data_IF_057212051990
#
_entry.id   IF_057212051990
#
_cell.length_a   1.000
_cell.length_b   1.000
_cell.length_c   1.000
_cell.angle_alpha   90.00
_cell.angle_beta   90.00
_cell.angle_gamma   90.00
#
_symmetry.space_group_name_H-M   'P 1'
#
loop_
_entity.id
_entity.type
_entity.pdbx_description
1 polymer ?
#
# COMPACT_ATOMS: atom_id res chain seq x y z
N UNK A 1 -13.32 18.02 20.52
CA UNK A 1 -12.70 17.50 19.26
C UNK A 1 -11.07 17.97 19.27
N UNK A 2 -10.68 16.91 18.16
CA UNK A 2 -9.02 16.58 18.95
C UNK A 2 -8.09 17.82 18.09
N UNK A 3 -6.81 18.00 18.49
CA UNK A 3 -6.52 19.01 18.02
C UNK A 3 -5.97 19.14 16.79
N UNK A 4 -5.75 18.27 15.99
CA UNK A 4 -5.69 18.06 13.89
C UNK A 4 -6.87 18.27 13.83
N UNK A 5 -8.16 17.67 13.87
CA UNK A 5 -9.43 18.57 13.50
C UNK A 5 -9.67 19.87 13.42
N UNK A 6 -9.28 20.49 15.26
CA UNK A 6 -9.23 21.98 15.03
C UNK A 6 -8.06 22.47 14.79
N UNK A 7 -7.35 22.19 14.13
CA UNK A 7 -6.39 22.87 13.35
C UNK A 7 -6.62 22.51 11.73
N UNK A 8 -7.41 21.82 11.32
CA UNK A 8 -8.04 21.83 10.07
C UNK A 8 -9.06 22.95 9.44
N UNK A 9 -10.02 22.85 11.03
CA UNK A 9 -10.79 24.04 10.68
C UNK A 9 -10.54 25.24 10.86
N UNK A 10 -9.93 25.63 11.56
CA UNK A 10 -8.78 27.25 11.48
C UNK A 10 -7.79 27.50 10.42
N UNK A 11 -7.50 26.32 9.76
CA UNK A 11 -7.20 26.58 8.13
C UNK A 11 -8.35 27.06 7.06
N UNK A 12 -9.40 26.10 7.04
CA UNK A 12 -10.63 26.32 6.40
C UNK A 12 -10.72 27.52 6.70
N UNK A 13 -11.17 28.01 8.12
CA UNK A 13 -11.91 29.67 8.11
C UNK A 13 -10.63 30.58 7.55
N UNK A 14 -9.33 30.51 7.41
CA UNK A 14 -8.71 31.33 6.97
C UNK A 14 -9.17 31.34 5.34
N UNK A 15 -9.23 30.23 4.63
CA UNK A 15 -9.69 30.05 3.15
C UNK A 15 -11.17 31.19 2.86
N UNK A 16 -11.86 30.32 3.84
CA UNK A 16 -13.26 31.41 3.66
C UNK A 16 -13.36 32.98 3.90
N UNK A 17 -12.31 33.62 4.97
CA UNK A 17 -12.28 34.66 5.32
C UNK A 17 -11.35 35.69 3.91
N UNK A 18 -10.43 35.27 3.24
CA UNK A 18 -9.78 35.38 1.91
C UNK A 18 -10.95 36.12 1.27
N UNK A 19 -12.07 34.87 1.08
CA UNK A 19 -13.23 35.23 -0.20
C UNK A 19 -14.47 35.70 0.64
N UNK A 20 -14.47 36.06 1.80
CA UNK A 20 -15.21 36.87 2.50
C UNK A 20 -14.65 38.15 2.52
N UNK A 21 -13.40 38.71 3.26
CA UNK A 21 -12.83 40.18 3.20
C UNK A 21 -12.51 40.37 1.75
N UNK A 22 -12.69 39.82 0.29
CA UNK A 22 -12.58 40.19 -0.80
C UNK A 22 -13.51 41.55 -1.10
N UNK A 23 -12.87 42.73 -1.81
CA UNK A 23 -13.88 43.77 -2.13
C UNK A 23 -13.92 43.71 -3.80
N UNK A 24 -13.75 42.04 -4.24
CA UNK A 24 -14.17 42.42 -5.77
C UNK A 24 -12.42 42.07 -6.44
N UNK A 25 -11.70 42.50 -5.48
CA UNK A 25 -10.34 41.94 -5.77
C UNK A 25 -9.83 40.63 -6.21
N UNK A 26 -10.09 40.01 -5.91
CA UNK A 26 -10.28 38.07 -6.82
C UNK A 26 -10.50 37.72 -7.70
N UNK A 27 -10.39 37.31 -9.09
CA UNK A 27 -10.98 36.50 -10.15
C UNK A 27 -11.27 35.32 -9.64
N UNK A 28 -12.10 34.95 -10.31
CA UNK A 28 -13.56 33.77 -10.27
C UNK A 28 -12.67 32.34 -10.02
N UNK A 29 -11.08 31.90 -10.44
CA UNK A 29 -10.22 31.23 -10.25
C UNK A 29 -9.54 31.07 -8.73
N UNK A 30 -9.04 32.23 -8.30
CA UNK A 30 -8.86 32.28 -6.86
C UNK A 30 -9.84 32.38 -5.96
N UNK A 31 -11.15 32.60 -5.78
CA UNK A 31 -12.20 32.70 -5.58
C UNK A 31 -12.70 31.05 -5.22
N UNK A 32 -12.82 30.33 -6.30
CA UNK A 32 -12.30 28.95 -6.91
C UNK A 32 -11.61 27.98 -5.81
N UNK A 33 -10.12 28.48 -5.75
CA UNK A 33 -9.23 27.63 -5.68
C UNK A 33 -9.58 27.92 -4.08
N UNK A 34 -9.69 28.69 -2.81
CA UNK A 34 -9.92 29.47 -1.81
C UNK A 34 -10.96 28.61 -1.07
N UNK A 35 -12.56 28.58 -1.78
CA UNK A 35 -13.01 28.11 -1.76
C UNK A 35 -13.03 26.18 -1.69
N UNK A 36 -12.34 25.84 -2.68
CA UNK A 36 -11.84 24.47 -2.42
C UNK A 36 -10.68 24.27 -1.71
N UNK A 37 -9.89 24.95 -1.18
CA UNK A 37 -8.77 24.71 0.48
C UNK A 37 -10.03 24.41 1.39
N UNK A 38 -11.19 25.94 1.83
CA UNK A 38 -11.58 25.55 2.79
C UNK A 38 -12.46 24.19 2.67
N UNK A 39 -13.02 23.33 1.55
CA UNK A 39 -14.03 22.30 1.87
C UNK A 39 -13.11 20.84 2.02
N UNK A 40 -11.96 21.18 1.36
CA UNK A 40 -10.90 19.83 1.31
C UNK A 40 -10.32 20.10 3.22
N UNK A 41 -10.15 20.84 3.85
CA UNK A 41 -10.12 21.56 5.57
C UNK A 41 -10.94 20.78 6.34
N UNK A 42 -12.39 21.02 5.80
CA UNK A 42 -13.49 20.66 6.48
C UNK A 42 -13.83 19.24 6.45
N UNK A 43 -13.50 18.77 5.30
CA UNK A 43 -13.52 17.07 5.05
C UNK A 43 -12.81 16.87 5.55
N UNK A 44 -11.15 17.19 5.87
CA UNK A 44 -10.31 16.56 6.53
C UNK A 44 -10.46 16.94 8.13
N UNK A 45 -11.17 17.62 8.76
CA UNK A 45 -11.80 17.81 10.13
C UNK A 45 -12.96 16.77 10.41
N UNK A 46 -13.30 16.83 9.29
CA UNK A 46 -14.55 15.73 10.01
C UNK A 46 -13.90 14.09 9.75
N UNK A 47 -12.79 13.96 8.40
CA UNK A 47 -12.52 12.64 9.04
C UNK A 47 -11.49 12.30 10.28
N UNK A 48 -10.72 13.10 10.28
CA UNK A 48 -10.17 13.46 11.80
C UNK A 48 -11.28 12.74 13.22
N UNK A 49 -12.35 13.60 12.95
CA UNK A 49 -13.46 13.67 14.27
C UNK A 49 -14.52 12.25 14.12
N UNK A 50 -14.63 12.04 13.06
CA UNK A 50 -15.37 10.71 12.77
C UNK A 50 -14.65 8.90 13.42
N UNK A 51 -15.54 8.16 14.09
CA UNK A 51 -14.48 7.28 14.64
C UNK A 51 -14.86 6.35 13.61
N UNK A 52 -13.65 6.20 13.15
CA UNK A 52 -13.01 5.18 11.89
C UNK A 52 -13.55 3.76 13.02
N UNK A 53 -14.32 3.41 13.08
CA UNK A 53 -14.61 2.01 13.22
C UNK A 53 -13.39 0.99 13.24
N UNK A 54 -12.67 0.66 14.60
CA UNK A 54 -11.68 -0.20 14.38
C UNK A 54 -11.37 -0.86 13.26
N UNK A 55 -11.11 -0.34 12.16
CA UNK A 55 -10.96 -2.02 11.05
C UNK A 55 -9.88 -2.41 11.60
N UNK A 56 -9.83 -3.99 11.62
CA UNK A 56 -9.06 -5.03 11.98
C UNK A 56 -7.55 -4.61 11.42
N UNK A 57 -7.19 -3.87 10.40
CA UNK A 57 -6.65 -3.51 8.99
C UNK A 57 -6.23 -2.13 9.23
N UNK A 58 -5.12 -1.42 9.43
CA UNK A 58 -4.55 -0.08 8.92
C UNK A 58 -3.83 -0.29 7.83
N UNK A 59 -4.64 0.59 7.34
CA UNK A 59 -4.30 0.65 5.69
C UNK A 59 -3.21 1.62 5.29
N UNK A 60 -2.95 2.39 6.29
CA UNK A 60 -1.70 3.04 6.07
C UNK A 60 -0.20 2.72 6.07
N UNK A 61 -0.66 1.18 6.56
CA UNK A 61 0.75 0.65 6.73
C UNK A 61 1.26 0.19 5.28
N UNK A 62 0.30 0.38 4.57
CA UNK A 62 0.42 -0.24 3.05
C UNK A 62 1.08 1.08 2.22
N UNK A 63 0.82 2.10 2.78
CA UNK A 63 1.20 3.04 1.73
C UNK A 63 2.82 3.41 1.74
N UNK A 64 3.41 3.94 0.87
CA UNK A 64 4.58 4.70 0.69
C UNK A 64 5.44 5.17 1.62
N UNK A 65 6.55 5.17 2.43
CA UNK A 65 6.91 5.95 2.92
C UNK A 65 8.44 6.82 2.12
N UNK A 66 8.65 6.88 1.11
CA UNK A 66 9.49 7.12 0.35
C UNK A 66 8.79 8.76 -0.19
N UNK A 67 8.88 9.47 0.53
CA UNK A 67 8.71 11.10 0.06
C UNK A 67 8.87 12.14 -1.08
N UNK A 68 10.04 10.81 -1.70
CA UNK A 68 10.20 11.68 -3.29
C UNK A 68 9.18 11.55 -4.24
N UNK A 69 7.74 9.88 -3.58
CA UNK A 69 6.83 9.71 -4.38
C UNK A 69 5.61 10.43 -3.48
N UNK A 70 5.22 11.29 -2.71
CA UNK A 70 4.33 11.97 -1.69
C UNK A 70 3.19 11.31 -2.24
N UNK A 71 2.22 11.07 -3.49
CA UNK A 71 0.81 11.05 -3.68
C UNK A 71 1.00 9.09 -3.12
N UNK A 72 1.90 8.28 -3.11
CA UNK A 72 1.79 7.21 -2.97
C UNK A 72 2.21 6.70 -0.68
N UNK A 73 2.35 8.06 -0.40
CA UNK A 73 2.79 7.83 1.17
C UNK A 73 0.86 8.33 1.83
N UNK A 74 0.14 8.25 1.28
CA UNK A 74 -1.43 8.48 1.47
C UNK A 74 -2.43 7.40 1.11
N UNK A 75 -3.61 7.27 1.63
CA UNK A 75 -4.81 5.96 1.41
C UNK A 75 -5.35 7.04 0.42
N UNK A 76 -5.22 6.94 -0.99
CA UNK A 76 -6.30 7.42 -2.34
C UNK A 76 -7.51 6.72 -2.03
N UNK A 77 -8.81 7.40 -2.20
CA UNK A 77 -10.07 7.62 -2.41
C UNK A 77 -10.56 7.25 -3.85
N UNK A 78 -10.86 6.33 -4.20
CA UNK A 78 -11.60 5.98 -5.96
C UNK A 78 -12.63 5.03 -5.73
N UNK A 79 -13.58 5.44 -6.54
CA UNK A 79 -14.80 3.77 -6.82
C UNK A 79 -15.18 3.41 -5.73
N UNK A 80 -14.93 3.48 -4.17
CA UNK A 80 -15.96 2.65 -3.21
C UNK A 80 -14.64 2.17 -2.49
N UNK A 81 -13.65 2.57 -3.20
CA UNK A 81 -12.25 2.21 -2.45
C UNK A 81 -11.56 2.84 -1.82
N UNK A 82 -11.12 2.23 -0.51
CA UNK A 82 -9.79 2.81 0.03
C UNK A 82 -8.18 2.21 -0.75
N UNK A 83 -7.30 3.25 -1.05
CA UNK A 83 -6.35 2.79 -1.68
C UNK A 83 -5.08 2.94 -1.34
N UNK A 84 -4.25 1.83 -0.94
CA UNK A 84 -2.41 2.41 -0.88
C UNK A 84 -1.80 1.35 -1.48
N UNK A 85 -0.48 1.99 -1.71
CA UNK A 85 0.54 1.02 -2.16
C UNK A 85 2.00 1.71 -1.98
N UNK A 86 2.97 0.83 -1.85
CA UNK A 86 4.60 1.01 -1.76
C UNK A 86 5.45 0.68 -2.90
N UNK A 87 4.22 0.49 -4.40
CA UNK A 87 5.01 0.42 -5.34
C UNK A 87 5.16 -1.33 -5.06
N UNK A 88 5.60 -2.28 -4.38
CA UNK A 88 5.37 -3.59 -4.19
C UNK A 88 4.11 -4.29 -3.89
N UNK A 89 3.55 -3.62 -2.75
CA UNK A 89 2.05 -4.22 -2.43
C UNK A 89 1.07 -3.20 -3.52
N UNK A 90 0.08 -3.57 -3.15
CA UNK A 90 -1.27 -2.24 -3.21
C UNK A 90 -2.60 -3.07 -2.73
N UNK A 91 -3.25 -2.55 -2.01
CA UNK A 91 -4.29 -2.86 -0.93
C UNK A 91 -5.42 -1.93 -1.65
N UNK A 92 -7.08 -2.54 -1.87
CA UNK A 92 -8.05 -1.72 -2.26
C UNK A 92 -8.69 -2.08 -1.41
N UNK A 93 -9.46 -1.39 -0.27
CA UNK A 93 -10.20 -2.26 -0.13
C UNK A 93 -11.59 -1.00 0.46
N UNK A 94 -13.03 -2.06 0.90
CA UNK A 94 -14.11 -1.01 0.58
C UNK A 94 -14.51 -0.39 2.07
N UNK A 95 -13.83 -1.20 3.03
CA UNK A 95 -13.83 -0.94 4.36
C UNK A 95 -14.03 0.65 4.91
N UNK A 96 -14.90 1.23 5.63
CA UNK A 96 -15.01 2.59 6.22
C UNK A 96 -14.56 3.48 4.82
N UNK A 97 -15.16 3.38 3.60
CA UNK A 97 -15.05 4.34 2.31
C UNK A 97 -16.38 5.28 2.55
N UNK A 98 -15.88 6.86 2.22
CA UNK A 98 -16.47 7.84 2.53
C UNK A 98 -16.87 8.37 0.94
N UNK A 99 -17.69 8.46 0.29
CA UNK A 99 -17.86 9.11 -0.97
C UNK A 99 -17.65 10.74 -1.05
N UNK A 100 -17.89 11.29 0.23
CA UNK A 100 -17.11 12.70 0.13
C UNK A 100 -15.81 12.94 0.25
N UNK A 101 -14.74 12.01 0.04
CA UNK A 101 -13.65 11.88 -0.23
C UNK A 101 -13.16 11.14 -1.45
N UNK A 102 -14.33 10.77 -2.12
CA UNK A 102 -13.52 10.70 -3.53
C UNK A 102 -12.51 11.51 -5.13
N UNK A 103 -11.39 10.79 -5.04
CA UNK A 103 -10.60 11.72 -5.28
C UNK A 103 -9.57 12.25 -4.93
N UNK A 104 -9.45 11.87 -3.50
CA UNK A 104 -8.74 12.60 -2.38
C UNK A 104 -7.80 11.80 -2.40
N UNK A 105 -6.59 11.90 -2.06
CA UNK A 105 -5.34 11.62 -1.23
C UNK A 105 -4.76 12.23 -0.04
N UNK A 106 -5.25 11.20 1.22
CA UNK A 106 -4.96 11.49 2.46
C UNK A 106 -3.92 11.09 3.13
N UNK A 107 -3.54 11.87 3.90
CA UNK A 107 -2.21 10.99 5.09
C UNK A 107 -3.14 10.74 5.88
N UNK A 108 -1.84 9.97 7.07
CA UNK A 108 -2.54 9.69 8.12
C UNK A 108 -2.99 10.13 9.42
N UNK A 109 -2.65 12.14 8.87
CA UNK A 109 -3.89 12.91 9.49
C UNK A 109 -4.64 13.22 9.20
N UNK A 110 -5.26 12.60 7.76
CA UNK A 110 -6.29 13.38 7.42
C UNK A 110 -6.19 14.23 6.63
N UNK A 111 -4.79 14.70 6.51
CA UNK A 111 -4.53 16.01 5.27
C UNK A 111 -4.39 15.43 3.81
N UNK A 112 -4.93 15.74 3.17
CA UNK A 112 -5.20 15.96 1.80
C UNK A 112 -3.50 16.27 0.81
N UNK A 113 -3.24 14.79 0.21
CA UNK A 113 -1.89 15.06 -0.62
C UNK A 113 -2.87 15.68 -1.98
N UNK A 114 -2.20 16.66 -2.50
CA UNK A 114 -2.30 17.28 -3.71
C UNK A 114 -1.29 16.44 -5.04
N UNK A 115 -2.04 15.73 -5.60
CA UNK A 115 -1.21 15.17 -7.19
C UNK A 115 -2.37 14.00 -7.58
N UNK A 116 -1.50 13.07 -8.80
CA UNK A 116 -2.42 12.35 -8.98
C UNK A 116 -1.87 11.37 -8.77
N UNK A 117 -2.90 10.01 -8.24
CA UNK A 117 -2.64 8.92 -7.64
C UNK A 117 -2.62 7.86 -8.96
N UNK A 118 -1.86 7.07 -9.12
CA UNK A 118 -1.24 5.95 -10.29
C UNK A 118 -2.78 5.25 -10.59
N UNK A 119 -3.17 5.21 -11.88
CA UNK A 119 -4.09 3.83 -12.53
C UNK A 119 -3.94 2.85 -11.28
N UNK A 120 -4.53 2.43 -10.14
CA UNK A 120 -3.99 1.36 -9.86
C UNK A 120 -4.97 0.19 -9.98
N UNK A 121 -6.64 0.11 -10.65
CA UNK A 121 -7.22 -0.89 -10.62
C UNK A 121 -6.31 -1.38 -12.46
N UNK A 122 -5.67 -1.13 -13.25
CA UNK A 122 -4.51 -1.27 -14.48
C UNK A 122 -3.50 -2.61 -13.87
N UNK A 123 -2.86 -1.93 -12.83
CA UNK A 123 -1.99 -3.30 -12.49
C UNK A 123 -2.77 -4.25 -11.44
N UNK A 124 -4.15 -5.20 -11.89
CA UNK A 124 -4.26 -6.17 -11.38
C UNK A 124 -4.13 -7.41 -12.42
N UNK A 125 -3.93 -8.45 -12.54
CA UNK A 125 -4.01 -9.09 -13.39
C UNK A 125 -5.24 -9.38 -13.65
N UNK A 126 -5.18 -9.75 -15.28
CA UNK A 126 -6.76 -10.30 -15.83
C UNK A 126 -7.19 -11.43 -15.40
N UNK A 127 -8.18 -11.17 -15.10
CA UNK A 127 -8.73 -12.86 -14.58
C UNK A 127 -9.33 -13.97 -15.93
N UNK A 128 -9.44 -13.64 -16.88
CA UNK A 128 -8.83 -14.39 -18.13
C UNK A 128 -7.64 -15.06 -18.40
N UNK A 129 -6.70 -14.70 -17.23
CA UNK A 129 -5.22 -15.10 -17.94
C UNK A 129 -5.38 -17.08 -17.56
N UNK A 130 -4.81 -17.56 -18.26
CA UNK A 130 -4.60 -19.29 -18.56
C UNK A 130 -3.59 -19.53 -17.55
N UNK A 131 -2.85 -18.92 -17.03
CA UNK A 131 -1.31 -19.10 -15.98
C UNK A 131 -2.35 -18.86 -14.45
N UNK A 132 -3.23 -18.87 -14.04
CA UNK A 132 -3.92 -18.11 -13.26
C UNK A 132 -4.45 -19.71 -11.90
N UNK A 133 -3.65 -19.45 -11.02
CA UNK A 133 -3.46 -21.06 -10.08
C UNK A 133 -3.64 -20.05 -8.87
N UNK A 134 -4.72 -20.65 -7.95
CA UNK A 134 -4.82 -20.13 -6.82
C UNK A 134 -4.25 -21.22 -5.27
N UNK A 135 -3.63 -20.98 -4.61
CA UNK A 135 -3.35 -21.22 -3.40
C UNK A 135 -3.44 -21.03 -2.00
N UNK A 136 -3.92 -21.82 -1.07
CA UNK A 136 -4.16 -21.40 0.27
C UNK A 136 -3.22 -21.10 0.70
N UNK A 137 -2.58 -19.86 1.63
CA UNK A 137 -2.14 -19.75 2.44
C UNK A 137 -1.96 -19.55 3.49
N UNK A 138 -1.44 -20.16 4.41
CA UNK A 138 -0.50 -20.28 6.08
C UNK A 138 -0.28 -18.86 6.10
N UNK A 139 -1.04 -18.38 6.53
CA UNK A 139 -0.44 -16.71 7.23
C UNK A 139 0.27 -17.03 8.34
N UNK A 140 0.40 -18.09 9.20
CA UNK A 140 0.99 -18.43 10.55
C UNK A 140 2.19 -18.83 9.94
N UNK A 141 2.44 -19.20 9.26
CA UNK A 141 3.70 -20.09 8.15
C UNK A 141 4.77 -18.52 7.80
N UNK A 142 4.29 -17.48 7.25
CA UNK A 142 4.57 -16.37 6.70
C UNK A 142 4.99 -15.56 7.90
N UNK A 143 4.35 -15.35 8.97
CA UNK A 143 4.79 -14.52 10.04
C UNK A 143 5.46 -15.28 10.35
N UNK A 144 5.80 -16.57 10.88
CA UNK A 144 6.75 -17.55 11.49
C UNK A 144 8.54 -16.81 10.69
N UNK A 145 8.04 -17.13 9.99
CA UNK A 145 9.88 -17.03 8.54
C UNK A 145 10.13 -15.38 8.81
N UNK A 146 8.91 -14.33 8.71
CA UNK A 146 9.67 -13.72 9.35
C UNK A 146 9.58 -13.17 10.95
N UNK A 147 9.99 -13.58 11.72
CA UNK A 147 10.17 -13.72 13.04
C UNK A 147 11.69 -14.09 13.22
N UNK A 148 11.82 -15.31 11.93
CA UNK A 148 13.41 -15.83 11.67
C UNK A 148 14.24 -14.84 11.17
N UNK A 149 13.68 -14.11 10.09
CA UNK A 149 14.50 -13.27 9.21
C UNK A 149 14.72 -12.07 10.62
N UNK A 150 13.75 -11.76 11.10
CA UNK A 150 14.10 -10.89 12.80
C UNK A 150 15.18 -11.21 13.70
N UNK A 151 14.67 -12.68 13.91
CA UNK A 151 16.04 -13.00 14.99
C UNK A 151 17.40 -13.35 14.24
N UNK A 152 17.64 -13.21 12.88
CA UNK A 152 18.62 -13.77 12.20
C UNK A 152 19.69 -12.23 12.05
N UNK A 153 18.88 -11.18 12.04
CA UNK A 153 19.62 -10.27 11.61
C UNK A 153 19.10 -9.11 13.58
N UNK A 154 18.90 -9.53 14.60
CA UNK A 154 18.90 -9.33 15.58
C UNK A 154 20.08 -10.26 15.92
N UNK A 155 21.06 -11.24 15.36
CA UNK A 155 21.87 -12.22 15.72
C UNK A 155 23.04 -11.52 15.21
N UNK A 156 22.88 -11.07 14.03
CA UNK A 156 24.21 -10.89 13.14
C UNK A 156 24.36 -9.07 13.95
N UNK A 157 23.91 -8.49 14.00
CA UNK A 157 24.35 -7.10 14.43
C UNK A 157 24.35 -6.42 13.55
N UNK A 158 24.72 -5.11 14.08
CA UNK A 158 25.06 -3.68 12.76
C UNK A 158 25.87 -4.63 11.64
N UNK A 159 27.00 -4.82 11.77
CA UNK A 159 27.30 -5.43 10.71
C UNK A 159 27.72 -6.81 9.59
N UNK A 160 26.67 -7.66 10.60
CA UNK A 160 25.94 -8.58 10.34
C UNK A 160 25.24 -9.17 8.89
N UNK A 161 25.81 -10.16 8.14
CA UNK A 161 24.56 -10.85 7.15
C UNK A 161 24.03 -11.29 7.20
N UNK A 162 22.36 -10.97 7.60
CA UNK A 162 21.23 -11.78 7.51
C UNK A 162 20.74 -12.17 6.65
N UNK A 163 20.52 -13.65 6.61
CA UNK A 163 19.44 -14.18 5.21
C UNK A 163 18.13 -13.16 5.69
N UNK A 164 17.60 -13.01 4.48
CA UNK A 164 16.38 -12.75 4.34
C UNK A 164 15.09 -13.76 4.23
N UNK A 165 14.15 -13.32 4.21
CA UNK A 165 13.15 -14.59 4.08
C UNK A 165 12.40 -14.64 2.81
N UNK A 166 12.31 -15.74 1.91
CA UNK A 166 11.36 -15.41 1.11
C UNK A 166 10.18 -16.32 0.94
N UNK A 167 8.88 -16.29 0.20
CA UNK A 167 8.10 -17.42 0.08
C UNK A 167 7.75 -17.72 -1.62
N UNK A 168 7.94 -19.13 -1.33
CA UNK A 168 8.03 -19.37 -3.31
C UNK A 168 6.14 -20.02 -3.15
N UNK A 169 5.16 -19.16 -4.01
CA UNK A 169 3.83 -19.75 -4.02
C UNK A 169 3.58 -20.15 -5.64
N UNK A 170 3.72 -22.20 -5.64
CA UNK A 170 3.88 -22.35 -7.01
C UNK A 170 5.37 -22.04 -7.80
N UNK A 171 5.68 -21.49 -8.67
CA UNK A 171 6.28 -20.77 -9.83
C UNK A 171 6.56 -19.16 -9.31
N UNK A 172 6.28 -18.74 -8.56
CA UNK A 172 6.26 -17.35 -8.05
C UNK A 172 7.04 -17.21 -6.67
N UNK A 173 7.64 -16.27 -6.48
CA UNK A 173 8.92 -15.90 -5.09
C UNK A 173 8.31 -14.67 -4.70
N UNK A 174 8.37 -14.64 -3.81
CA UNK A 174 7.68 -13.26 -2.64
C UNK A 174 8.70 -12.98 -1.95
N UNK A 175 8.56 -11.17 -1.53
CA UNK A 175 9.44 -11.61 -0.11
C UNK A 175 8.81 -11.75 0.91
N UNK A 176 8.86 -12.27 2.36
CA UNK A 176 8.32 -12.60 3.13
C UNK A 176 7.69 -11.21 3.89
N UNK A 177 8.05 -10.22 3.59
CA UNK A 177 8.23 -9.07 4.32
C UNK A 177 6.84 -8.31 4.03
N UNK A 178 6.95 -8.69 2.76
CA UNK A 178 6.02 -8.17 1.93
C UNK A 178 4.59 -8.94 1.94
N UNK A 179 5.09 -10.15 1.79
CA UNK A 179 3.99 -11.02 1.76
C UNK A 179 3.31 -11.45 2.97
N UNK A 180 4.23 -10.95 4.04
CA UNK A 180 3.53 -10.60 5.21
C UNK A 180 2.19 -9.57 5.89
N UNK A 181 2.73 -8.16 5.14
CA UNK A 181 1.59 -7.22 4.80
C UNK A 181 0.71 -7.33 4.01
N UNK A 182 0.65 -8.58 3.09
CA UNK A 182 -0.77 -9.32 2.38
C UNK A 182 -1.32 -9.94 3.27
N UNK A 183 -0.58 -10.83 4.33
CA UNK A 183 -1.35 -11.90 5.32
C UNK A 183 -2.03 -10.87 6.38
N UNK A 184 -1.74 -9.74 7.05
CA UNK A 184 -2.57 -8.94 7.40
C UNK A 184 -3.83 -8.54 7.24
N UNK A 185 -3.84 -8.40 5.58
CA UNK A 185 -5.17 -8.22 5.01
C UNK A 185 -5.79 -9.33 4.73
N UNK A 186 -5.00 -10.28 4.78
CA UNK A 186 -6.45 -11.87 4.16
C UNK A 186 -6.74 -11.91 5.58
N UNK A 187 -5.78 -12.05 6.91
CA UNK A 187 -6.50 -12.36 8.05
C UNK A 187 -7.55 -11.14 8.53
N UNK A 188 -7.57 -9.93 8.16
CA UNK A 188 -8.54 -9.11 8.16
C UNK A 188 -10.08 -9.08 7.83
N UNK A 189 -9.67 -9.40 6.34
CA UNK A 189 -10.83 -9.80 5.64
C UNK A 189 -11.10 -11.25 5.09
N UNK A 190 -11.00 -12.25 5.77
CA UNK A 190 -11.17 -13.34 5.47
C UNK A 190 -10.64 -14.37 4.30
N UNK A 191 -9.71 -13.53 3.92
CA UNK A 191 -9.34 -14.17 2.47
C UNK A 191 -8.23 -15.45 2.74
N UNK A 192 -8.50 -16.27 2.05
CA UNK A 192 -7.67 -17.65 1.93
C UNK A 192 -6.66 -18.38 1.14
N UNK A 193 -6.63 -17.31 -0.37
CA UNK A 193 -5.66 -17.96 -1.19
C UNK A 193 -5.58 -16.75 -1.86
N UNK A 194 -4.04 -16.90 -2.48
CA UNK A 194 -3.39 -16.53 -3.29
C UNK A 194 -3.34 -16.79 -4.73
N UNK A 195 -3.92 -15.85 -5.83
CA UNK A 195 -3.41 -16.35 -6.74
C UNK A 195 -2.65 -15.42 -7.74
N UNK A 196 -1.68 -16.74 -8.29
CA UNK A 196 -0.30 -16.02 -8.94
C UNK A 196 -1.26 -16.65 -10.39
N UNK A 197 0.29 -15.54 -11.42
CA UNK A 197 -0.38 -15.48 -12.82
C UNK A 197 1.06 -15.48 -13.88
N UNK A 198 1.73 -16.62 -13.44
CA UNK A 198 2.96 -16.66 -13.66
C UNK A 198 4.00 -16.37 -13.00
N UNK A 199 5.50 -16.52 -13.04
CA UNK A 199 6.69 -16.23 -12.38
C UNK A 199 6.90 -15.39 -12.17
N UNK A 200 6.82 -14.25 -13.01
CA UNK A 200 7.01 -12.74 -13.06
C UNK A 200 6.01 -11.78 -12.99
N UNK A 201 4.76 -12.43 -12.63
CA UNK A 201 3.20 -11.45 -12.64
C UNK A 201 3.26 -11.17 -10.95
N UNK A 202 2.51 -10.18 -11.03
CA UNK A 202 1.75 -10.14 -9.87
C UNK A 202 0.61 -10.86 -9.32
N UNK A 203 1.08 -11.31 -8.24
CA UNK A 203 0.01 -12.12 -7.08
C UNK A 203 -1.08 -11.24 -6.39
N UNK A 204 -2.47 -12.11 -6.97
CA UNK A 204 -3.62 -11.08 -6.56
C UNK A 204 -4.25 -11.98 -5.42
N UNK A 205 -5.15 -11.27 -4.44
CA UNK A 205 -5.89 -11.93 -3.09
C UNK A 205 -7.00 -11.24 -3.28
N UNK A 206 -8.07 -12.23 -3.24
CA UNK A 206 -9.34 -11.20 -3.33
C UNK A 206 -10.11 -11.61 -2.06
N UNK A 207 -11.35 -10.43 -1.29
CA UNK A 207 -11.86 -11.02 -0.30
C UNK A 207 -13.19 -11.08 -0.86
N UNK A 208 -14.01 -11.66 0.28
CA UNK A 208 -15.26 -12.34 0.23
C UNK A 208 -16.08 -10.49 0.40
N UNK A 209 -15.67 -9.82 0.58
CA UNK A 209 -16.24 -8.34 0.84
C UNK A 209 -16.42 -7.42 -0.48
N UNK A 210 -15.64 -8.08 -1.80
CA UNK A 210 -14.77 -6.94 -2.64
C UNK A 210 -13.60 -6.68 -2.52
N UNK A 211 -13.21 -6.59 -1.38
CA UNK A 211 -12.21 -5.76 -1.13
C UNK A 211 -10.86 -6.76 -2.04
N UNK A 212 -9.59 -6.27 -2.31
CA UNK A 212 -8.53 -6.79 -2.89
C UNK A 212 -6.94 -6.55 -2.73
N UNK A 213 -6.51 -7.11 -3.08
CA UNK A 213 -4.69 -6.58 -2.80
C UNK A 213 -4.20 -7.63 -3.97
N UNK A 214 -2.85 -6.89 -4.15
CA UNK A 214 -1.81 -7.53 -4.94
C UNK A 214 -0.34 -7.27 -4.48
N UNK A 215 0.53 -8.33 -5.10
CA UNK A 215 1.80 -8.12 -4.16
C UNK A 215 2.52 -8.77 -5.53
N UNK A 216 3.77 -8.03 -5.78
CA UNK A 216 4.49 -7.74 -7.00
C UNK A 216 5.63 -9.08 -6.76
N UNK A 217 5.85 -9.97 -7.32
CA UNK A 217 7.49 -10.87 -7.83
C UNK A 217 8.52 -9.99 -6.97
N UNK A 218 9.23 -11.23 -6.24
CA UNK A 218 10.81 -10.97 -6.01
C UNK A 218 11.74 -10.98 -7.35
N UNK A 219 12.52 -9.92 -7.38
CA UNK A 219 13.18 -9.46 -8.23
C UNK A 219 14.42 -9.51 -7.78
N UNK A 220 15.72 -10.28 -8.29
CA UNK A 220 17.22 -10.65 -7.50
C UNK A 220 17.76 -9.62 -8.45
N UNK A 221 18.87 -8.51 -7.90
CA UNK A 221 19.64 -7.41 -8.25
C UNK A 221 20.80 -8.62 -8.49
N UNK A 222 21.41 -8.88 -9.48
CA UNK A 222 22.57 -9.94 -9.79
C UNK A 222 23.85 -9.43 -9.02
N UNK A 223 23.95 -7.85 -8.53
CA UNK A 223 25.00 -7.62 -8.24
C UNK A 223 24.68 -6.52 -7.26
N UNK A 224 25.24 -5.99 -6.05
CA UNK A 224 24.92 -4.98 -5.14
C UNK A 224 24.97 -3.58 -5.34
N UNK A 225 25.79 -3.49 -6.69
CA UNK A 225 25.83 -2.35 -7.31
C UNK A 225 24.74 -1.91 -8.73
N UNK A 226 24.06 -2.88 -8.79
CA UNK A 226 23.35 -3.14 -9.81
C UNK A 226 21.94 -2.43 -9.43
N UNK A 227 21.66 -2.09 -8.04
CA UNK A 227 20.71 -1.75 -7.29
C UNK A 227 19.52 -0.53 -7.55
N UNK A 228 20.55 0.34 -8.84
CA UNK A 228 19.90 1.39 -8.98
C UNK A 228 19.43 1.73 -10.69
N UNK A 229 19.95 1.03 -11.36
CA UNK A 229 19.81 1.15 -13.16
C UNK A 229 19.98 0.07 -13.90
N UNK A 230 19.97 -1.41 -13.68
CA UNK A 230 19.92 -2.24 -14.27
C UNK A 230 18.51 -3.46 -14.47
N UNK A 231 18.31 -2.73 -16.19
CA UNK A 231 17.30 -3.78 -16.48
C UNK A 231 17.51 -5.38 -16.69
N UNK A 232 18.57 -5.80 -16.26
CA UNK A 232 18.73 -7.13 -16.14
C UNK A 232 19.05 -7.65 -14.94
N UNK A 233 17.43 -7.43 -14.11
CA UNK A 233 17.62 -7.90 -12.74
C UNK A 233 17.07 -9.48 -13.34
N UNK A 234 17.88 -10.46 -12.78
CA UNK A 234 17.60 -11.95 -12.65
C UNK A 234 16.24 -12.09 -11.99
N UNK A 235 15.63 -12.85 -12.23
CA UNK A 235 14.57 -13.28 -11.32
C UNK A 235 15.05 -14.54 -10.29
N UNK A 236 14.42 -14.40 -8.73
CA UNK A 236 14.68 -15.22 -8.16
C UNK A 236 14.56 -16.87 -8.71
N UNK A 237 13.55 -16.88 -9.68
CA UNK A 237 13.44 -18.59 -9.70
C UNK A 237 14.61 -19.02 -10.71
N UNK A 238 15.28 -18.34 -11.35
CA UNK A 238 16.69 -18.47 -12.26
C UNK A 238 17.63 -19.14 -11.60
N UNK A 239 17.97 -18.24 -9.86
CA UNK A 239 19.34 -18.59 -9.37
C UNK A 239 18.08 -19.25 -7.67
N UNK A 240 17.48 -20.18 -7.69
CA UNK A 240 16.98 -20.28 -6.36
C UNK A 240 17.48 -21.64 -5.98
N UNK A 241 17.93 -22.75 -6.80
CA UNK A 241 18.37 -23.82 -6.69
C UNK A 241 20.10 -23.42 -6.68
N UNK A 242 20.74 -22.47 -6.97
CA UNK A 242 21.88 -22.13 -6.63
C UNK A 242 22.13 -21.49 -5.41
N UNK A 243 21.18 -20.92 -4.80
CA UNK A 243 21.31 -20.01 -3.88
C UNK A 243 20.59 -19.96 -3.01
N UNK A 244 19.76 -21.19 -2.66
CA UNK A 244 18.47 -21.12 -1.75
C UNK A 244 19.29 -21.38 -0.36
N UNK A 245 20.37 -21.90 -0.15
CA UNK A 245 21.33 -21.99 1.17
C UNK A 245 21.49 -20.41 1.57
N UNK A 246 21.09 -19.20 1.17
CA UNK A 246 21.96 -17.95 1.42
C UNK A 246 19.98 -17.20 1.95
N UNK A 247 19.39 -17.73 1.79
CA UNK A 247 17.72 -17.51 2.14
C UNK A 247 16.94 -18.03 3.85
N UNK A 248 16.38 -17.26 3.72
CA UNK A 248 15.29 -18.09 4.56
C UNK A 248 14.32 -18.49 3.55
N UNK A 249 13.59 -19.69 3.54
CA UNK A 249 12.61 -20.18 2.82
C UNK A 249 11.09 -21.11 3.01
N UNK A 250 9.88 -20.35 2.72
CA UNK A 250 8.62 -21.62 2.90
C UNK A 250 8.17 -21.45 1.21
N UNK A 251 7.72 -22.57 1.05
CA UNK A 251 6.98 -23.03 0.10
C UNK A 251 5.80 -23.52 0.41
N UNK A 252 4.98 -22.83 -0.42
CA UNK A 252 3.24 -23.08 -0.64
C UNK A 252 3.38 -24.26 -1.90
N UNK A 253 2.91 -25.02 -1.98
CA UNK A 253 2.48 -25.52 -2.94
C UNK A 253 0.82 -26.02 -3.57
#
# INVERSE_FOLDING_TARGET
>A
MKPEANSQLQTALKYLNIVHDDNGTLNAEEVKFSIGEAIRSIQAAIYVETPHTSTKFDIYKMASRDEMRPVMCGVFHDKGYKVASDSHILVAVRDAYDEALEGHILDRKGQDIIGKYPKWESVFPSETSEEKKAYTLDTAAVYELLRQEKAEKKAAGRDGVARRGYVKVGDTFFRADKLAMICTFMDAYGAKEITTYGPRRAAAVYAPDGSKALIMPAAFASNVNDCYYSYNTRHISDTYEKEKDKYLWLEVA
#
